data_IF_241579877465
#
_entry.id   IF_241579877465
#
_cell.length_a   1.000
_cell.length_b   1.000
_cell.length_c   1.000
_cell.angle_alpha   90.00
_cell.angle_beta   90.00
_cell.angle_gamma   90.00
#
_symmetry.space_group_name_H-M   'P 1'
#
loop_
_entity.id
_entity.type
_entity.pdbx_description
1 polymer ?
#
# COMPACT_ATOMS: atom_id res chain seq x y z
N UNK A 1 -44.10 3.96 -10.71
CA UNK A 1 -42.76 3.01 -10.65
C UNK A 1 -41.72 3.81 -11.28
N UNK A 2 -40.84 4.86 -10.85
CA UNK A 2 -40.07 5.04 -10.97
C UNK A 2 -38.76 4.78 -11.13
N UNK A 3 -37.77 4.17 -12.16
CA UNK A 3 -36.81 3.63 -12.54
C UNK A 3 -35.62 4.70 -11.80
N UNK A 4 -35.31 4.41 -10.76
CA UNK A 4 -33.97 5.42 -10.23
C UNK A 4 -33.07 4.58 -10.85
N UNK A 5 -32.53 5.66 -12.11
CA UNK A 5 -31.35 5.30 -12.51
C UNK A 5 -30.24 5.08 -11.50
N UNK A 6 -29.96 4.56 -11.15
CA UNK A 6 -28.51 3.89 -10.06
C UNK A 6 -27.49 4.42 -10.94
N UNK A 7 -26.84 5.55 -10.69
CA UNK A 7 -25.46 6.01 -11.26
C UNK A 7 -24.74 4.90 -10.48
N UNK A 8 -24.00 3.76 -11.52
CA UNK A 8 -23.09 2.49 -10.72
C UNK A 8 -22.32 3.41 -10.27
N UNK A 9 -22.30 3.62 -8.54
CA UNK A 9 -21.48 3.96 -8.19
C UNK A 9 -20.56 2.94 -7.16
N UNK A 10 -19.45 2.66 -7.63
CA UNK A 10 -18.56 1.47 -7.44
C UNK A 10 -18.93 1.12 -5.86
N UNK A 11 -19.18 -0.39 -5.63
CA UNK A 11 -19.07 -0.04 -4.62
C UNK A 11 -18.11 0.10 -3.00
N UNK A 12 -18.38 0.49 -1.98
CA UNK A 12 -17.64 1.47 -1.40
C UNK A 12 -16.48 0.43 -1.17
N UNK A 13 -16.45 -0.91 -0.97
CA UNK A 13 -15.27 -2.09 -1.32
C UNK A 13 -14.30 -1.87 -1.94
N UNK A 14 -15.06 -1.78 -3.43
CA UNK A 14 -14.20 -1.20 -4.75
C UNK A 14 -13.30 -0.11 -4.58
N UNK A 15 -13.87 1.05 -4.16
CA UNK A 15 -13.62 2.50 -4.04
C UNK A 15 -12.54 2.34 -3.50
N UNK A 16 -12.17 1.63 -1.69
CA UNK A 16 -11.45 1.63 -0.55
C UNK A 16 -10.48 1.12 -1.59
N UNK A 17 -10.31 -0.25 -2.35
CA UNK A 17 -9.60 -0.93 -2.85
C UNK A 17 -8.53 -0.32 -3.71
N UNK A 18 -9.37 0.45 -4.61
CA UNK A 18 -8.85 1.63 -5.79
C UNK A 18 -7.91 2.81 -5.11
N UNK A 19 -8.74 3.01 -3.76
CA UNK A 19 -7.68 4.03 -3.09
C UNK A 19 -6.19 3.78 -2.70
N UNK A 20 -6.17 2.41 -2.66
CA UNK A 20 -5.31 1.57 -1.69
C UNK A 20 -3.88 1.18 -3.17
N UNK A 21 -4.92 0.76 -4.03
CA UNK A 21 -3.70 0.37 -5.74
C UNK A 21 -2.98 1.91 -5.98
N UNK A 22 -3.85 2.91 -5.83
CA UNK A 22 -3.28 3.96 -6.15
C UNK A 22 -2.25 4.61 -5.25
N UNK A 23 -1.96 4.27 -3.47
CA UNK A 23 -1.24 4.40 -3.26
C UNK A 23 -0.15 3.83 -3.24
N UNK A 24 -0.56 2.49 -3.73
CA UNK A 24 0.59 1.40 -3.64
C UNK A 24 1.57 1.80 -5.29
N UNK A 25 0.77 2.87 -6.63
CA UNK A 25 1.16 2.24 -7.68
C UNK A 25 1.80 3.71 -7.81
N UNK A 26 1.68 4.59 -6.90
CA UNK A 26 2.93 5.97 -6.53
C UNK A 26 3.85 5.80 -5.81
N UNK A 27 3.89 4.46 -5.05
CA UNK A 27 5.01 4.09 -4.03
C UNK A 27 6.19 3.43 -4.92
N UNK A 28 5.30 2.55 -5.69
CA UNK A 28 5.80 1.91 -6.77
C UNK A 28 6.93 3.17 -7.54
N UNK A 29 6.24 4.08 -8.25
CA UNK A 29 6.58 4.49 -9.53
C UNK A 29 7.92 5.43 -8.75
N UNK A 30 7.83 5.37 -7.27
CA UNK A 30 9.06 6.27 -6.74
C UNK A 30 10.29 4.96 -6.08
N UNK A 31 9.79 4.17 -6.31
CA UNK A 31 10.88 2.69 -6.13
C UNK A 31 11.45 2.61 -7.29
N UNK A 32 10.74 2.26 -8.64
CA UNK A 32 11.19 2.10 -10.16
C UNK A 32 12.06 3.36 -10.20
N UNK A 33 11.78 4.51 -9.95
CA UNK A 33 12.42 5.61 -10.34
C UNK A 33 13.90 5.49 -9.45
N UNK A 34 13.73 4.89 -8.27
CA UNK A 34 15.11 5.25 -7.13
C UNK A 34 16.27 3.96 -8.15
N UNK A 35 15.36 2.84 -8.23
CA UNK A 35 16.08 1.90 -8.64
C UNK A 35 16.90 2.07 -9.85
N UNK A 36 16.21 3.07 -11.19
CA UNK A 36 16.51 3.53 -12.46
C UNK A 36 17.80 4.38 -12.59
N UNK A 37 17.75 4.91 -10.99
CA UNK A 37 18.72 5.87 -10.95
C UNK A 37 19.81 5.96 -10.48
N UNK A 38 19.61 5.07 -9.13
CA UNK A 38 21.20 4.68 -8.44
C UNK A 38 20.96 2.73 -8.17
N UNK A 39 20.42 2.37 -8.66
CA UNK A 39 20.54 0.59 -8.91
C UNK A 39 19.17 0.03 -7.62
N UNK A 40 19.43 -0.87 -8.01
CA UNK A 40 18.09 -1.92 -6.91
C UNK A 40 18.02 -2.04 -5.74
N UNK A 41 19.75 -1.95 -5.17
CA UNK A 41 20.39 -1.93 -3.75
C UNK A 41 20.83 -0.45 -3.83
N UNK A 42 19.92 0.48 -3.92
CA UNK A 42 20.31 1.41 -3.38
C UNK A 42 20.47 2.24 -1.98
N UNK A 43 21.01 2.71 -1.20
CA UNK A 43 21.50 3.00 0.54
C UNK A 43 20.36 4.01 0.78
N UNK A 44 19.77 4.50 -0.16
CA UNK A 44 18.76 5.77 -0.40
C UNK A 44 19.51 6.89 0.62
N UNK A 45 20.61 7.62 0.17
CA UNK A 45 21.16 8.30 0.79
C UNK A 45 22.18 8.01 2.56
N UNK A 46 21.46 6.80 2.90
CA UNK A 46 21.93 6.66 4.48
C UNK A 46 23.55 6.07 4.52
N UNK A 47 24.29 5.62 3.09
CA UNK A 47 25.50 5.14 3.49
C UNK A 47 25.62 3.99 3.98
N UNK A 48 26.62 4.28 4.66
CA UNK A 48 26.92 3.04 5.90
C UNK A 48 25.85 2.65 6.71
N UNK A 49 25.23 3.45 7.22
CA UNK A 49 23.29 3.56 8.23
C UNK A 49 22.74 2.55 7.70
N UNK A 50 22.90 2.27 6.31
CA UNK A 50 22.04 1.39 5.09
C UNK A 50 22.42 0.04 5.61
N UNK A 51 21.48 -0.78 6.38
CA UNK A 51 21.51 -2.04 6.48
C UNK A 51 21.55 -2.85 4.93
N UNK A 52 22.32 -3.92 4.38
CA UNK A 52 22.06 -5.18 3.70
C UNK A 52 20.43 -5.17 3.17
N UNK A 53 19.46 -5.68 4.52
CA UNK A 53 18.49 -6.16 4.53
C UNK A 53 17.18 -5.23 4.41
N UNK A 54 18.03 -4.01 4.72
CA UNK A 54 16.72 -2.50 4.18
C UNK A 54 16.82 -1.97 2.58
N UNK A 55 18.11 -2.69 1.97
CA UNK A 55 18.44 -1.78 0.80
C UNK A 55 17.42 -3.38 -0.08
N UNK A 56 17.52 -4.56 0.38
CA UNK A 56 16.85 -5.22 -0.38
C UNK A 56 15.55 -5.35 0.10
N UNK A 57 14.96 -4.60 1.01
CA UNK A 57 13.21 -4.27 1.38
C UNK A 57 13.36 -3.03 0.61
N UNK A 58 13.48 -2.12 0.51
CA UNK A 58 13.42 -1.15 -0.04
C UNK A 58 13.53 -1.30 -1.89
N UNK A 59 14.61 -2.46 -2.22
CA UNK A 59 14.46 -2.73 -3.51
C UNK A 59 13.15 -4.00 -4.06
N UNK A 60 12.88 -4.21 -2.93
CA UNK A 60 11.87 -5.58 -2.91
C UNK A 60 10.29 -4.63 -2.94
N UNK A 61 10.19 -3.69 -2.68
CA UNK A 61 8.52 -2.64 -2.75
C UNK A 61 8.72 -2.61 -4.36
N UNK A 62 9.85 -2.03 -4.98
CA UNK A 62 8.86 -2.31 -6.61
C UNK A 62 8.58 -3.52 -6.76
N UNK A 63 8.45 -4.60 -6.83
CA UNK A 63 7.34 -5.65 -6.88
C UNK A 63 6.81 -6.17 -6.63
N UNK A 64 6.60 -6.33 -4.82
CA UNK A 64 5.61 -6.37 -4.11
C UNK A 64 4.58 -5.41 -4.13
N UNK A 65 4.65 -4.04 -4.34
CA UNK A 65 4.04 -3.37 -4.28
C UNK A 65 2.81 -3.57 -5.14
N UNK A 66 3.17 -3.41 -6.17
CA UNK A 66 2.46 -3.71 -7.80
C UNK A 66 1.71 -5.35 -7.38
N UNK A 67 2.13 -6.11 -6.81
CA UNK A 67 1.74 -7.14 -6.56
C UNK A 67 0.41 -7.31 -6.01
N UNK A 68 0.61 -6.31 -4.81
CA UNK A 68 -0.53 -6.10 -3.62
C UNK A 68 -1.95 -5.58 -4.34
N UNK A 69 -0.88 -4.07 -4.90
CA UNK A 69 -1.93 -3.59 -5.88
C UNK A 69 -3.18 -4.43 -6.77
N UNK A 70 -2.63 -5.53 -7.68
CA UNK A 70 -3.17 -6.59 -8.31
C UNK A 70 -3.95 -7.22 -7.50
N UNK A 71 -3.46 -7.62 -6.18
CA UNK A 71 -4.22 -9.06 -5.66
C UNK A 71 -5.74 -7.81 -4.96
N UNK A 72 -5.77 -6.67 -4.91
CA UNK A 72 -6.84 -6.20 -4.17
C UNK A 72 -8.07 -6.20 -5.34
N UNK A 73 -7.72 -6.57 -6.66
CA UNK A 73 -8.50 -6.71 -7.44
C UNK A 73 -8.96 -7.89 -7.74
N UNK A 74 -7.62 -9.10 -8.04
CA UNK A 74 -8.58 -10.88 -8.45
C UNK A 74 -8.65 -11.27 -6.72
N UNK A 75 -8.35 -11.15 -5.78
CA UNK A 75 -8.27 -11.66 -4.52
C UNK A 75 -8.26 -10.54 -3.57
N UNK A 76 -9.71 -10.12 -3.56
CA UNK A 76 -9.41 -8.77 -2.60
C UNK A 76 -9.35 -9.21 -1.05
N UNK A 77 -9.78 -10.23 -0.73
CA UNK A 77 -9.62 -10.91 0.74
C UNK A 77 -8.39 -10.56 0.88
N UNK A 78 -7.00 -11.39 0.16
CA UNK A 78 -5.64 -11.45 0.32
C UNK A 78 -4.80 -10.25 -0.20
N UNK A 79 -5.30 -9.29 -1.02
CA UNK A 79 -5.03 -8.30 -1.29
C UNK A 79 -4.92 -7.15 -0.15
N UNK A 80 -6.28 -6.86 0.79
CA UNK A 80 -6.53 -6.59 2.18
C UNK A 80 -5.38 -6.87 3.28
N UNK A 81 -5.68 -8.01 3.27
CA UNK A 81 -4.44 -8.54 4.19
C UNK A 81 -2.89 -8.02 3.57
N UNK A 82 -2.60 -8.51 2.72
CA UNK A 82 -1.33 -7.98 2.08
C UNK A 82 -1.26 -6.65 2.08
N UNK A 83 -2.11 -5.90 2.23
CA UNK A 83 -1.84 -3.95 1.88
C UNK A 83 -1.46 -3.66 3.24
N UNK A 84 -2.17 -4.50 4.91
CA UNK A 84 -1.80 -4.14 5.32
C UNK A 84 -1.15 -4.67 6.39
N UNK A 85 -0.21 -5.68 5.75
CA UNK A 85 1.05 -6.04 6.05
C UNK A 85 2.30 -5.28 5.98
N UNK A 86 2.12 -5.09 4.10
CA UNK A 86 3.56 -4.20 3.57
C UNK A 86 3.21 -2.86 4.73
N UNK A 87 2.41 -2.01 4.72
CA UNK A 87 2.26 -0.95 5.37
C UNK A 87 2.76 -0.98 6.46
N UNK A 88 2.43 -1.96 7.33
CA UNK A 88 3.01 -2.30 9.00
C UNK A 88 4.46 -1.97 8.35
N UNK A 89 4.95 -2.91 8.05
CA UNK A 89 5.73 -3.54 8.08
C UNK A 89 7.06 -2.32 7.82
N UNK A 90 6.29 -1.48 6.60
CA UNK A 90 6.90 -0.14 5.85
C UNK A 90 7.55 1.03 6.81
N UNK A 91 6.36 0.77 7.48
CA UNK A 91 6.26 1.91 8.87
C UNK A 91 7.05 1.49 9.59
N UNK A 92 7.32 0.46 10.24
CA UNK A 92 8.29 0.25 11.36
C UNK A 92 9.64 0.75 10.97
N UNK A 93 9.84 0.15 9.58
CA UNK A 93 10.65 -0.28 8.71
C UNK A 93 11.53 1.45 8.74
N UNK A 94 10.77 1.98 8.49
CA UNK A 94 11.08 3.49 7.83
C UNK A 94 11.08 4.66 9.23
N UNK A 95 10.16 3.89 10.11
CA UNK A 95 10.27 4.77 11.74
C UNK A 95 11.84 4.96 11.95
N UNK A 96 12.54 3.40 12.20
CA UNK A 96 13.74 3.09 12.75
C UNK A 96 14.93 4.22 11.55
N UNK A 97 14.99 4.29 10.91
CA UNK A 97 16.00 5.35 9.51
C UNK A 97 15.28 6.75 9.86
N UNK A 98 13.97 6.99 9.95
CA UNK A 98 13.32 8.27 10.55
C UNK A 98 14.23 9.06 11.98
N UNK A 99 14.01 8.01 12.80
CA UNK A 99 14.50 8.07 14.26
C UNK A 99 15.88 8.84 14.31
N UNK A 100 16.82 7.58 13.63
CA UNK A 100 18.27 8.32 13.88
C UNK A 100 18.88 8.64 12.95
N UNK A 101 17.82 9.62 11.49
CA UNK A 101 18.03 10.83 10.87
C UNK A 101 17.55 12.03 10.80
N UNK A 102 16.21 12.01 12.15
CA UNK A 102 15.59 13.12 12.63
C UNK A 102 14.66 13.69 11.01
N UNK A 103 14.42 12.91 10.52
CA UNK A 103 13.38 13.02 9.22
C UNK A 103 11.95 13.22 9.69
N UNK A 104 11.68 13.04 10.87
CA UNK A 104 10.13 13.01 11.35
C UNK A 104 8.96 13.72 10.13
N UNK A 105 9.71 14.87 9.98
CA UNK A 105 8.26 15.36 9.03
C UNK A 105 8.72 15.54 7.47
N UNK A 106 9.69 14.53 6.97
CA UNK A 106 9.50 14.22 5.65
C UNK A 106 8.57 13.69 4.97
N UNK A 107 8.23 14.52 3.67
CA UNK A 107 6.93 14.17 3.19
C UNK A 107 6.75 12.29 2.57
N UNK A 108 7.87 11.81 2.55
CA UNK A 108 7.90 10.48 2.22
C UNK A 108 7.54 9.85 3.39
N UNK A 109 8.17 9.89 4.67
CA UNK A 109 7.61 9.42 6.09
C UNK A 109 5.99 10.06 6.02
N UNK A 110 5.44 10.69 6.12
CA UNK A 110 4.36 11.41 6.51
C UNK A 110 3.36 10.76 5.87
N UNK A 111 3.65 10.18 4.13
CA UNK A 111 2.88 10.10 3.06
C UNK A 111 2.61 8.58 3.68
N UNK A 112 3.37 7.91 4.14
CA UNK A 112 3.20 6.06 4.82
C UNK A 112 2.41 6.01 5.80
N UNK A 113 2.58 7.47 6.66
CA UNK A 113 1.92 7.24 8.37
C UNK A 113 0.68 7.55 7.68
N UNK A 114 0.07 8.59 6.90
CA UNK A 114 -1.12 8.81 6.41
C UNK A 114 -1.40 7.70 5.82
N UNK A 115 -1.02 6.89 5.27
CA UNK A 115 -1.80 5.53 4.32
C UNK A 115 -1.52 4.17 5.09
N UNK A 116 -0.95 4.10 6.46
CA UNK A 116 -1.35 3.16 6.96
C UNK A 116 -2.45 3.80 7.87
N UNK A 117 -2.84 4.67 8.47
CA UNK A 117 -4.05 5.21 9.17
C UNK A 117 -5.00 4.98 8.21
N UNK A 118 -4.85 5.42 7.01
CA UNK A 118 -6.11 4.99 5.79
C UNK A 118 -6.59 3.46 5.73
N UNK A 119 -5.34 2.39 5.57
CA UNK A 119 -5.15 1.36 6.10
C UNK A 119 -6.06 0.54 7.20
N UNK A 120 -5.51 1.33 8.10
CA UNK A 120 -6.24 0.92 9.53
C UNK A 120 -7.89 0.77 9.65
N UNK A 121 -8.04 2.20 9.30
CA UNK A 121 -9.40 2.55 9.02
C UNK A 121 -10.48 1.69 8.42
N UNK A 122 -10.10 2.03 7.01
CA UNK A 122 -10.57 1.31 6.02
C UNK A 122 -10.58 -0.29 5.35
N UNK A 123 -9.77 -0.80 5.64
CA UNK A 123 -9.39 -2.43 5.61
C UNK A 123 -10.73 -3.27 6.45
N UNK A 124 -11.22 -3.06 7.71
CA UNK A 124 -12.42 -3.35 8.20
C UNK A 124 -13.70 -3.48 7.63
N UNK A 125 -13.89 -1.93 7.03
CA UNK A 125 -14.87 -1.52 6.28
C UNK A 125 -14.85 -2.55 4.33
N UNK A 126 -13.91 -2.37 4.12
CA UNK A 126 -13.31 -3.20 2.61
C UNK A 126 -13.22 -4.83 3.45
N UNK A 127 -12.99 -5.37 3.94
CA UNK A 127 -13.06 -6.52 4.38
C UNK A 127 -14.50 -7.38 4.41
N UNK A 128 -15.13 -6.94 5.56
CA UNK A 128 -17.08 -6.74 5.54
C UNK A 128 -17.51 -7.28 4.06
N UNK A 129 -17.48 -5.77 3.82
CA UNK A 129 -18.40 -5.60 2.44
C UNK A 129 -17.78 -6.75 1.36
N UNK A 130 -16.56 -7.03 1.38
CA UNK A 130 -16.13 -8.15 -0.12
C UNK A 130 -16.91 -9.43 0.62
N UNK A 131 -16.78 -9.74 2.28
CA UNK A 131 -17.02 -11.36 2.41
C UNK A 131 -19.07 -11.46 2.03
N UNK A 132 -19.13 -10.03 2.39
CA UNK A 132 -20.71 -10.09 2.24
C UNK A 132 -21.65 -10.48 0.49
N UNK A 133 -20.39 -9.36 -0.27
CA UNK A 133 -20.35 -10.15 -1.63
C UNK A 133 -20.55 -11.64 -2.17
N UNK A 134 -19.29 -11.73 -1.47
CA UNK A 134 -18.55 -13.22 -1.64
C UNK A 134 -20.05 -14.75 -1.64
N UNK A 135 -20.07 -14.02 -0.33
CA UNK A 135 -21.36 -15.18 0.34
C UNK A 135 -23.00 -15.19 -0.85
N UNK A 136 -23.39 -13.60 -0.63
CA UNK A 136 -24.12 -13.37 -2.18
C UNK A 136 -24.23 -14.14 -3.30
N UNK A 137 -22.87 -14.46 -3.84
CA UNK A 137 -22.84 -14.63 -5.28
C UNK A 137 -23.29 -16.47 -4.96
N UNK A 138 -22.87 -16.88 -3.71
CA UNK A 138 -22.92 -18.46 -4.23
C UNK A 138 -24.09 -19.04 -3.72
N UNK A 139 -25.13 -18.05 -3.32
CA UNK A 139 -26.30 -18.78 -3.16
C UNK A 139 -27.00 -17.92 -4.40
#
# INVERSE_FOLDING_TARGET
MTKQTDQAMPGVSLSIRFLFACFFLVATANHVRADFQHGFLWDHGYGNGAYWASRVFWGALTIVDPLAALLLFIKPRVGIALTAAIIIVDVVHNTFYVALNRQWLEPFYLSQVAFLLAVLLLSPVAWHRTARSDESSRY
#
